data_IF_585592927438
#
_entry.id   IF_585592927438
#
_cell.length_a   1.000
_cell.length_b   1.000
_cell.length_c   1.000
_cell.angle_alpha   90.00
_cell.angle_beta   90.00
_cell.angle_gamma   90.00
#
_symmetry.space_group_name_H-M   'P 1'
#
loop_
_entity.id
_entity.type
_entity.pdbx_description
1 polymer ?
2 polymer ?
3 non-polymer ?
4 water ?
#
# COMPACT_ATOMS: atom_id res chain seq x y z
N UNK A 38 -3.92 26.12 15.26
CA UNK A 38 -4.40 25.39 14.04
C UNK A 38 -5.23 24.16 14.41
N UNK A 39 -4.61 22.96 14.54
CA UNK A 39 -5.31 21.79 15.06
C UNK A 39 -5.66 22.02 16.53
N UNK A 40 -6.89 21.67 16.90
CA UNK A 40 -7.48 21.92 18.24
C UNK A 40 -7.02 20.85 19.22
N UNK A 41 -6.55 21.21 20.42
CA UNK A 41 -6.22 20.21 21.44
C UNK A 41 -7.51 19.47 21.88
N UNK A 42 -7.31 18.25 22.36
CA UNK A 42 -8.39 17.44 22.94
C UNK A 42 -7.78 16.47 23.95
N UNK A 43 -8.62 15.94 24.84
CA UNK A 43 -8.19 14.97 25.86
C UNK A 43 -9.42 14.26 26.38
N UNK A 44 -9.64 13.03 25.99
CA UNK A 44 -10.90 12.35 26.33
C UNK A 44 -10.69 10.84 26.35
N UNK A 45 -11.65 10.11 26.88
CA UNK A 45 -11.69 8.64 26.77
C UNK A 45 -12.65 8.28 25.65
N UNK A 46 -12.18 7.46 24.72
CA UNK A 46 -12.97 6.95 23.58
C UNK A 46 -12.79 5.44 23.55
N UNK A 47 -13.86 4.68 23.74
CA UNK A 47 -13.85 3.21 23.75
C UNK A 47 -12.70 2.65 24.59
N UNK A 48 -12.60 3.17 25.81
CA UNK A 48 -11.70 2.61 26.81
C UNK A 48 -10.24 2.99 26.56
N UNK A 49 -9.96 3.98 25.70
CA UNK A 49 -8.59 4.46 25.44
C UNK A 49 -8.54 5.97 25.71
N UNK A 50 -7.47 6.48 26.31
CA UNK A 50 -7.32 7.92 26.45
C UNK A 50 -6.72 8.45 25.16
N UNK A 51 -7.39 9.37 24.51
CA UNK A 51 -6.89 9.99 23.26
C UNK A 51 -6.64 11.47 23.52
N UNK A 52 -5.49 11.94 23.08
CA UNK A 52 -5.11 13.34 23.29
C UNK A 52 -4.62 13.93 21.98
N UNK A 53 -4.87 15.22 21.83
CA UNK A 53 -4.17 16.11 20.92
C UNK A 53 -3.50 17.18 21.76
N UNK A 54 -2.18 17.14 21.82
CA UNK A 54 -1.39 18.02 22.71
C UNK A 54 -0.72 19.10 21.86
N UNK A 55 -0.94 20.34 22.21
CA UNK A 55 -0.24 21.50 21.60
C UNK A 55 1.01 21.74 22.45
N UNK A 56 2.13 22.00 21.81
CA UNK A 56 3.41 22.42 22.44
C UNK A 56 3.15 23.59 23.41
N UNK A 65 4.56 22.37 16.89
CA UNK A 65 4.50 21.15 17.72
C UNK A 65 3.07 20.79 18.10
N UNK A 66 2.48 19.83 17.41
CA UNK A 66 1.20 19.20 17.81
C UNK A 66 1.42 17.69 17.76
N UNK A 67 0.90 16.99 18.75
CA UNK A 67 1.09 15.53 18.78
C UNK A 67 -0.20 14.87 19.21
N UNK A 68 -0.48 13.70 18.67
CA UNK A 68 -1.65 12.88 19.06
C UNK A 68 -1.13 11.68 19.82
N UNK A 69 -1.81 11.33 20.90
CA UNK A 69 -1.37 10.26 21.80
C UNK A 69 -2.56 9.35 22.08
N UNK A 70 -2.29 8.07 22.19
CA UNK A 70 -3.27 7.05 22.64
C UNK A 70 -2.63 6.32 23.82
N UNK A 71 -3.26 6.40 24.98
CA UNK A 71 -2.73 5.82 26.25
C UNK A 71 -1.24 6.21 26.39
N UNK A 72 -0.93 7.46 26.17
CA UNK A 72 0.39 8.04 26.44
C UNK A 72 1.43 7.70 25.42
N UNK A 73 1.07 6.99 24.35
CA UNK A 73 2.03 6.68 23.25
C UNK A 73 1.67 7.52 22.02
N UNK A 74 2.66 8.10 21.36
CA UNK A 74 2.37 9.00 20.23
C UNK A 74 1.90 8.20 19.01
N UNK A 75 0.82 8.71 18.43
CA UNK A 75 0.27 8.24 17.11
C UNK A 75 0.86 9.17 16.06
N UNK A 76 1.66 8.62 15.16
CA UNK A 76 2.16 9.42 14.02
C UNK A 76 0.97 9.80 13.14
N UNK A 77 0.74 11.07 12.95
CA UNK A 77 -0.34 11.57 12.08
C UNK A 77 0.26 12.49 11.04
N UNK A 78 -0.47 12.74 9.97
CA UNK A 78 -0.09 13.76 9.01
C UNK A 78 -1.31 14.36 8.37
N UNK A 79 -1.19 15.62 8.04
CA UNK A 79 -2.27 16.37 7.37
C UNK A 79 -2.00 16.47 5.89
N UNK A 80 -2.96 16.15 5.07
CA UNK A 80 -2.94 16.36 3.63
C UNK A 80 -3.17 17.85 3.32
N UNK A 81 -2.82 18.29 2.16
CA UNK A 81 -2.98 19.74 1.85
C UNK A 81 -4.48 20.10 1.83
N UNK A 82 -5.45 19.22 1.63
CA UNK A 82 -6.92 19.58 1.69
C UNK A 82 -7.39 19.69 3.14
N UNK A 83 -6.50 19.56 4.14
CA UNK A 83 -6.86 19.73 5.57
C UNK A 83 -7.21 18.43 6.26
N UNK A 84 -7.32 17.35 5.52
CA UNK A 84 -7.69 16.05 6.08
C UNK A 84 -6.47 15.40 6.75
N UNK A 85 -6.70 14.39 7.58
CA UNK A 85 -5.68 13.77 8.46
C UNK A 85 -5.66 12.27 8.23
N UNK A 86 -4.47 11.70 8.22
CA UNK A 86 -4.27 10.23 8.29
C UNK A 86 -3.35 9.90 9.45
N UNK A 87 -3.19 8.64 9.72
CA UNK A 87 -2.24 8.21 10.73
C UNK A 87 -1.54 6.93 10.26
N UNK A 88 -0.54 6.48 11.00
CA UNK A 88 0.15 5.22 10.61
C UNK A 88 -0.74 4.02 10.89
N UNK A 89 -1.78 4.16 11.70
CA UNK A 89 -2.74 3.07 11.93
C UNK A 89 -3.84 3.07 10.88
N UNK A 90 -4.13 4.20 10.24
CA UNK A 90 -5.15 4.32 9.19
C UNK A 90 -4.64 5.30 8.17
N UNK A 91 -3.78 4.79 7.27
CA UNK A 91 -2.93 5.61 6.42
C UNK A 91 -3.65 6.04 5.13
N UNK A 92 -4.63 5.25 4.69
CA UNK A 92 -5.15 5.40 3.30
C UNK A 92 -6.58 5.92 3.33
N UNK A 93 -7.09 6.45 4.44
CA UNK A 93 -8.55 6.72 4.64
C UNK A 93 -8.64 8.07 5.36
N UNK A 94 -8.45 9.23 4.69
CA UNK A 94 -8.43 10.51 5.41
C UNK A 94 -9.74 10.86 6.11
N UNK A 95 -9.60 11.46 7.26
CA UNK A 95 -10.71 12.00 8.08
C UNK A 95 -10.45 13.47 8.28
N UNK A 96 -11.36 14.18 8.95
CA UNK A 96 -11.38 15.65 8.91
C UNK A 96 -10.46 16.29 9.93
N UNK A 97 -10.23 15.62 11.07
CA UNK A 97 -9.55 16.24 12.22
C UNK A 97 -8.66 15.26 12.95
N UNK A 98 -7.66 15.71 13.73
CA UNK A 98 -6.83 14.79 14.48
C UNK A 98 -7.64 13.97 15.49
N UNK A 99 -8.68 14.55 16.06
CA UNK A 99 -9.55 13.80 16.98
C UNK A 99 -10.19 12.64 16.19
N UNK A 100 -10.71 12.91 15.01
CA UNK A 100 -11.28 11.85 14.18
C UNK A 100 -10.22 10.75 13.87
N UNK A 101 -8.98 11.19 13.62
CA UNK A 101 -7.87 10.24 13.34
C UNK A 101 -7.59 9.39 14.56
N UNK A 102 -7.60 10.02 15.74
CA UNK A 102 -7.35 9.24 16.99
C UNK A 102 -8.47 8.22 17.23
N UNK A 103 -9.72 8.64 16.99
CA UNK A 103 -10.85 7.73 17.15
C UNK A 103 -10.79 6.58 16.16
N UNK A 104 -10.41 6.89 14.91
CA UNK A 104 -10.28 5.79 13.93
C UNK A 104 -9.22 4.80 14.37
N UNK A 105 -8.11 5.32 14.90
CA UNK A 105 -7.01 4.46 15.37
C UNK A 105 -7.48 3.59 16.52
N UNK A 106 -8.25 4.15 17.46
CA UNK A 106 -8.75 3.35 18.59
C UNK A 106 -9.60 2.19 18.05
N UNK A 107 -10.49 2.49 17.09
CA UNK A 107 -11.30 1.36 16.53
C UNK A 107 -10.39 0.27 15.94
N UNK A 108 -9.38 0.68 15.20
CA UNK A 108 -8.49 -0.26 14.50
C UNK A 108 -7.68 -1.09 15.49
N UNK A 109 -7.24 -0.48 16.57
CA UNK A 109 -6.31 -1.11 17.53
C UNK A 109 -6.95 -2.20 18.35
N UNK A 110 -8.25 -2.14 18.59
CA UNK A 110 -8.95 -3.19 19.34
C UNK A 110 -8.25 -3.47 20.68
N UNK A 111 -7.89 -2.40 21.37
CA UNK A 111 -7.24 -2.50 22.68
C UNK A 111 -5.75 -2.50 22.64
N UNK A 112 -5.08 -2.71 21.49
CA UNK A 112 -3.63 -2.84 21.42
C UNK A 112 -2.91 -1.52 21.67
N UNK A 113 -1.80 -1.49 22.45
CA UNK A 113 -0.95 -0.33 22.57
C UNK A 113 -0.14 -0.03 21.30
N UNK A 114 0.08 1.24 21.06
CA UNK A 114 1.04 1.67 20.04
C UNK A 114 2.47 1.32 20.46
N UNK A 115 3.38 1.17 19.50
CA UNK A 115 4.85 1.07 19.78
C UNK A 115 5.55 2.28 19.18
N UNK A 116 6.83 2.54 19.52
CA UNK A 116 7.55 3.67 18.94
C UNK A 116 7.75 3.56 17.42
N UNK A 117 7.91 4.71 16.74
CA UNK A 117 8.09 4.82 15.27
C UNK A 117 9.41 5.56 14.96
N UNK B 13 10.58 -13.40 -17.04
CA UNK B 13 9.60 -13.23 -15.95
C UNK B 13 8.26 -12.82 -16.55
N UNK B 14 7.24 -13.62 -16.32
CA UNK B 14 5.88 -13.36 -16.85
C UNK B 14 4.96 -13.24 -15.63
N UNK B 15 4.41 -12.04 -15.42
CA UNK B 15 3.48 -11.78 -14.32
C UNK B 15 2.09 -12.14 -14.78
N UNK B 16 1.47 -13.08 -14.07
CA UNK B 16 0.15 -13.63 -14.44
C UNK B 16 -0.94 -13.11 -13.54
N UNK B 17 -2.15 -13.12 -14.02
CA UNK B 17 -3.31 -12.82 -13.19
C UNK B 17 -3.37 -13.91 -12.11
N UNK B 18 -3.43 -13.55 -10.84
CA UNK B 18 -3.48 -14.51 -9.75
C UNK B 18 -4.60 -15.53 -9.94
N UNK B 19 -5.69 -15.12 -10.54
CA UNK B 19 -6.90 -15.97 -10.70
C UNK B 19 -6.58 -17.14 -11.63
N UNK B 20 -5.53 -17.09 -12.42
CA UNK B 20 -5.18 -18.10 -13.43
C UNK B 20 -4.10 -19.03 -12.90
N UNK B 21 -3.52 -18.76 -11.75
CA UNK B 21 -2.42 -19.61 -11.27
C UNK B 21 -2.94 -21.03 -10.97
N UNK B 22 -2.06 -21.96 -11.20
CA UNK B 22 -2.33 -23.36 -10.82
C UNK B 22 -2.03 -23.59 -9.33
N UNK B 23 -2.52 -24.68 -8.77
CA UNK B 23 -2.20 -25.08 -7.39
C UNK B 23 -0.69 -25.10 -7.23
N UNK B 24 0.04 -25.63 -8.19
CA UNK B 24 1.50 -25.76 -8.10
C UNK B 24 2.14 -24.38 -8.02
N UNK B 25 1.71 -23.46 -8.88
CA UNK B 25 2.29 -22.09 -8.87
C UNK B 25 2.01 -21.43 -7.50
N UNK B 26 0.83 -21.57 -6.96
CA UNK B 26 0.52 -21.00 -5.65
C UNK B 26 1.45 -21.57 -4.60
N UNK B 27 1.64 -22.90 -4.61
CA UNK B 27 2.47 -23.54 -3.59
C UNK B 27 3.86 -22.95 -3.64
N UNK B 28 4.45 -22.86 -4.82
CA UNK B 28 5.82 -22.37 -4.96
C UNK B 28 5.88 -20.90 -4.51
N UNK B 29 4.87 -20.12 -4.87
CA UNK B 29 4.86 -18.69 -4.53
C UNK B 29 4.80 -18.51 -3.01
N UNK B 30 3.91 -19.19 -2.36
CA UNK B 30 3.78 -19.02 -0.90
C UNK B 30 5.00 -19.63 -0.21
N UNK B 31 5.57 -20.73 -0.69
CA UNK B 31 6.79 -21.29 -0.07
C UNK B 31 7.92 -20.26 -0.19
N UNK B 32 8.03 -19.55 -1.32
CA UNK B 32 9.09 -18.57 -1.53
C UNK B 32 8.88 -17.40 -0.57
N UNK B 33 7.63 -16.97 -0.39
CA UNK B 33 7.32 -15.86 0.53
C UNK B 33 7.74 -16.27 1.96
N UNK B 34 7.36 -17.48 2.36
CA UNK B 34 7.70 -17.94 3.73
C UNK B 34 9.22 -18.01 3.90
N UNK B 35 9.99 -18.42 2.92
CA UNK B 35 11.46 -18.51 3.05
C UNK B 35 12.03 -17.11 3.08
N UNK B 36 11.47 -16.17 2.27
CA UNK B 36 11.99 -14.81 2.23
C UNK B 36 11.70 -14.17 3.59
N UNK B 37 10.58 -14.50 4.22
CA UNK B 37 10.22 -14.01 5.58
C UNK B 37 11.27 -14.51 6.59
N UNK B 38 11.55 -15.81 6.55
CA UNK B 38 12.50 -16.41 7.53
C UNK B 38 13.87 -15.79 7.39
N UNK B 39 14.30 -15.42 6.19
CA UNK B 39 15.67 -14.91 5.98
C UNK B 39 15.85 -13.51 6.58
N UNK B 40 14.74 -12.81 6.89
CA UNK B 40 14.77 -11.40 7.28
C UNK B 40 14.61 -10.48 6.10
N UNK B 41 14.82 -10.95 4.88
CA UNK B 41 14.75 -10.05 3.69
C UNK B 41 13.35 -9.47 3.55
N UNK B 42 12.33 -10.22 3.84
CA UNK B 42 10.95 -9.71 3.67
C UNK B 42 10.77 -8.43 4.47
N UNK B 43 11.17 -8.48 5.73
CA UNK B 43 10.94 -7.33 6.64
C UNK B 43 11.76 -6.15 6.22
N UNK B 44 12.90 -6.30 5.56
CA UNK B 44 13.61 -5.14 5.04
C UNK B 44 12.70 -4.34 4.10
N UNK B 45 11.93 -5.01 3.23
CA UNK B 45 11.02 -4.28 2.34
C UNK B 45 9.95 -3.55 3.15
N UNK B 46 9.43 -4.20 4.17
CA UNK B 46 8.40 -3.52 5.00
C UNK B 46 9.04 -2.28 5.61
N UNK B 47 10.27 -2.39 6.13
CA UNK B 47 10.97 -1.26 6.80
C UNK B 47 11.12 -0.13 5.79
N UNK B 48 11.64 -0.41 4.60
CA UNK B 48 11.87 0.63 3.59
C UNK B 48 10.55 1.31 3.24
N UNK B 49 9.53 0.53 3.01
CA UNK B 49 8.24 1.12 2.61
C UNK B 49 7.71 2.01 3.73
N UNK B 50 7.73 1.54 4.99
CA UNK B 50 7.30 2.35 6.15
C UNK B 50 8.10 3.67 6.20
N UNK B 51 9.37 3.65 5.90
CA UNK B 51 10.22 4.86 5.92
C UNK B 51 9.68 5.93 4.97
N UNK B 52 9.30 5.52 3.77
CA UNK B 52 8.74 6.47 2.79
C UNK B 52 7.32 6.86 3.18
N UNK B 53 6.53 5.94 3.72
CA UNK B 53 5.15 6.29 4.20
C UNK B 53 5.26 7.38 5.24
N UNK B 54 6.21 7.27 6.16
CA UNK B 54 6.34 8.30 7.20
C UNK B 54 6.95 9.56 6.64
N UNK B 55 7.89 9.44 5.72
CA UNK B 55 8.72 10.56 5.25
C UNK B 55 8.05 11.43 4.19
N UNK B 56 7.31 10.84 3.28
CA UNK B 56 6.74 11.56 2.13
C UNK B 56 5.61 12.48 2.59
N UNK B 57 5.69 13.77 2.31
CA UNK B 57 4.64 14.73 2.68
C UNK B 57 4.25 15.57 1.48
N UNK B 58 3.10 16.18 1.52
CA UNK B 58 2.65 17.04 0.41
C UNK B 58 3.56 18.24 0.18
N UNK B 59 4.09 18.78 1.27
CA UNK B 59 4.84 20.08 1.22
C UNK B 59 6.34 19.83 1.13
N UNK B 60 6.81 18.64 1.43
CA UNK B 60 8.23 18.33 1.56
C UNK B 60 8.70 17.33 0.51
N UNK B 61 9.84 16.74 0.73
CA UNK B 61 10.37 15.69 -0.13
C UNK B 61 9.34 14.56 -0.20
N UNK B 62 9.03 14.13 -1.41
CA UNK B 62 8.01 13.08 -1.66
C UNK B 62 8.50 12.25 -2.82
N UNK B 63 8.64 10.97 -2.58
CA UNK B 63 9.23 10.04 -3.56
C UNK B 63 8.37 8.81 -3.76
N UNK B 64 8.02 8.07 -2.71
CA UNK B 64 7.36 6.78 -2.88
C UNK B 64 5.86 6.91 -3.09
N UNK B 65 5.29 7.98 -2.60
CA UNK B 65 3.83 8.18 -2.50
C UNK B 65 3.51 9.63 -2.77
N UNK B 66 2.25 9.94 -2.98
CA UNK B 66 1.70 11.29 -3.12
C UNK B 66 2.61 12.12 -3.99
N UNK B 67 3.01 11.61 -5.14
CA UNK B 67 4.02 12.30 -5.96
C UNK B 67 4.04 11.60 -7.29
N UNK B 68 4.61 12.22 -8.35
CA UNK B 68 4.70 11.58 -9.66
C UNK B 68 5.50 10.30 -9.60
N UNK B 69 6.48 10.16 -8.71
CA UNK B 69 7.27 8.95 -8.71
C UNK B 69 6.59 7.78 -7.98
N UNK B 70 5.38 7.96 -7.45
CA UNK B 70 4.61 6.84 -6.87
C UNK B 70 4.72 5.61 -7.76
N UNK B 71 4.43 5.78 -9.04
CA UNK B 71 4.40 4.66 -10.03
C UNK B 71 5.77 4.07 -10.32
N UNK B 72 6.82 4.84 -10.77
CA UNK B 72 8.11 4.19 -11.01
C UNK B 72 8.76 3.67 -9.74
N UNK B 73 8.53 4.35 -8.61
CA UNK B 73 9.10 3.90 -7.33
C UNK B 73 8.59 2.50 -7.00
N UNK B 74 7.25 2.35 -7.03
CA UNK B 74 6.67 1.05 -6.73
C UNK B 74 7.05 0.05 -7.81
N UNK B 75 7.21 0.45 -9.06
CA UNK B 75 7.69 -0.50 -10.09
C UNK B 75 9.05 -1.04 -9.70
N UNK B 76 9.96 -0.13 -9.36
CA UNK B 76 11.32 -0.55 -8.98
C UNK B 76 11.34 -1.37 -7.71
N UNK B 77 10.49 -1.03 -6.75
CA UNK B 77 10.38 -1.76 -5.47
C UNK B 77 9.92 -3.18 -5.73
N UNK B 78 8.88 -3.34 -6.57
CA UNK B 78 8.39 -4.65 -6.92
C UNK B 78 9.42 -5.45 -7.71
N UNK B 79 10.16 -4.82 -8.61
CA UNK B 79 11.26 -5.55 -9.30
C UNK B 79 12.25 -6.09 -8.26
N UNK B 80 12.62 -5.30 -7.30
CA UNK B 80 13.56 -5.72 -6.24
C UNK B 80 13.00 -6.89 -5.47
N UNK B 81 11.75 -6.78 -5.07
CA UNK B 81 11.05 -7.83 -4.33
C UNK B 81 11.02 -9.11 -5.14
N UNK B 82 10.62 -9.02 -6.40
CA UNK B 82 10.50 -10.22 -7.26
C UNK B 82 11.90 -10.85 -7.46
N UNK B 83 12.94 -10.04 -7.61
CA UNK B 83 14.32 -10.62 -7.72
C UNK B 83 14.68 -11.33 -6.41
N UNK B 84 14.30 -10.79 -5.24
CA UNK B 84 14.56 -11.49 -3.95
C UNK B 84 13.78 -12.79 -3.96
N UNK B 85 12.53 -12.86 -4.39
CA UNK B 85 11.74 -14.10 -4.43
C UNK B 85 12.45 -15.09 -5.37
N UNK B 86 12.92 -14.62 -6.50
CA UNK B 86 13.54 -15.50 -7.51
C UNK B 86 14.85 -16.08 -6.98
N UNK B 87 15.54 -15.42 -6.08
CA UNK B 87 16.75 -15.99 -5.42
C UNK B 87 16.34 -17.13 -4.52
N UNK B 88 15.12 -17.18 -4.04
CA UNK B 88 14.57 -18.35 -3.30
C UNK B 88 14.09 -19.43 -4.26
N UNK B 89 13.40 -19.05 -5.33
CA UNK B 89 12.81 -20.00 -6.28
C UNK B 89 12.78 -19.28 -7.62
N UNK B 90 13.67 -19.60 -8.57
CA UNK B 90 13.73 -18.82 -9.81
C UNK B 90 12.53 -19.00 -10.75
N UNK B 91 11.64 -19.91 -10.48
CA UNK B 91 10.42 -20.12 -11.29
C UNK B 91 9.35 -19.09 -10.93
N UNK B 92 9.45 -18.42 -9.81
CA UNK B 92 8.35 -17.54 -9.33
C UNK B 92 8.39 -16.17 -10.02
N UNK B 93 7.20 -15.67 -10.32
CA UNK B 93 6.97 -14.29 -10.83
C UNK B 93 5.83 -13.72 -10.00
N UNK B 94 5.87 -12.42 -9.72
CA UNK B 94 4.78 -11.82 -8.93
C UNK B 94 3.50 -11.86 -9.76
N UNK B 95 2.41 -12.39 -9.24
CA UNK B 95 1.12 -12.29 -9.92
C UNK B 95 0.45 -10.98 -9.55
N UNK B 96 -0.57 -10.64 -10.32
CA UNK B 96 -1.37 -9.42 -10.05
C UNK B 96 -2.80 -9.77 -9.66
N UNK B 97 -3.43 -8.96 -8.87
CA UNK B 97 -4.81 -9.11 -8.38
C UNK B 97 -5.68 -8.05 -9.06
N UNK B 98 -6.49 -8.50 -10.02
CA UNK B 98 -7.51 -7.63 -10.63
C UNK B 98 -8.71 -7.60 -9.70
N UNK B 99 -8.69 -6.71 -8.73
CA UNK B 99 -9.76 -6.51 -7.75
C UNK B 99 -11.00 -6.00 -8.42
N UNK B 100 -10.99 -5.53 -9.64
CA UNK B 100 -12.24 -5.13 -10.31
C UNK B 100 -13.08 -6.36 -10.62
N UNK B 101 -12.43 -7.49 -10.82
CA UNK B 101 -13.10 -8.76 -11.19
C UNK B 101 -13.18 -9.68 -9.98
N UNK B 102 -12.07 -9.94 -9.31
CA UNK B 102 -11.98 -10.87 -8.15
C UNK B 102 -12.24 -10.04 -6.92
N UNK B 103 -13.51 -9.77 -6.66
CA UNK B 103 -13.92 -8.58 -5.89
C UNK B 103 -14.66 -8.94 -4.59
N UNK B 104 -14.65 -10.23 -4.21
CA UNK B 104 -15.27 -10.61 -2.93
C UNK B 104 -14.32 -11.45 -2.12
N UNK B 105 -14.65 -11.65 -0.85
CA UNK B 105 -13.83 -12.51 0.03
C UNK B 105 -13.88 -13.97 -0.41
N UNK B 106 -14.80 -14.32 -1.29
CA UNK B 106 -14.92 -15.71 -1.77
C UNK B 106 -14.01 -15.98 -2.96
N UNK B 107 -13.28 -14.97 -3.45
CA UNK B 107 -12.33 -15.16 -4.55
C UNK B 107 -11.30 -16.25 -4.18
N UNK B 108 -10.81 -16.96 -5.17
CA UNK B 108 -9.77 -17.99 -4.99
C UNK B 108 -8.49 -17.45 -4.35
N UNK B 109 -8.22 -16.15 -4.53
CA UNK B 109 -7.04 -15.48 -3.90
C UNK B 109 -7.02 -15.77 -2.39
N UNK B 110 -8.19 -15.76 -1.75
CA UNK B 110 -8.29 -15.82 -0.27
C UNK B 110 -8.56 -17.25 0.20
N UNK B 111 -8.37 -18.25 -0.63
CA UNK B 111 -8.46 -19.67 -0.19
C UNK B 111 -7.28 -20.04 0.68
N UNK B 112 -7.39 -21.15 1.47
CA UNK B 112 -6.26 -21.56 2.28
C UNK B 112 -5.00 -21.99 1.52
N UNK B 113 -5.13 -22.35 0.25
CA UNK B 113 -3.98 -22.78 -0.55
C UNK B 113 -3.30 -21.58 -1.21
N UNK B 114 -3.77 -20.38 -0.90
CA UNK B 114 -3.18 -19.17 -1.49
C UNK B 114 -2.92 -18.20 -0.35
N UNK B 115 -3.67 -17.11 -0.21
CA UNK B 115 -3.30 -16.09 0.80
C UNK B 115 -4.03 -16.33 2.12
N UNK B 116 -4.95 -17.28 2.16
CA UNK B 116 -5.81 -17.41 3.34
C UNK B 116 -6.87 -16.33 3.36
N UNK B 117 -7.80 -16.44 4.27
CA UNK B 117 -9.00 -15.62 4.30
C UNK B 117 -8.92 -14.36 5.15
N UNK B 118 -10.10 -13.92 5.55
CA UNK B 118 -10.25 -12.72 6.37
C UNK B 118 -9.96 -13.04 7.85
N UNK B 119 -9.89 -12.01 8.64
CA UNK B 119 -9.66 -12.12 10.07
C UNK B 119 -10.93 -12.45 10.80
N UNK B 120 -10.77 -13.19 11.89
CA UNK B 120 -11.94 -13.49 12.77
C UNK B 120 -12.40 -12.20 13.43
N UNK B 121 -13.65 -12.21 13.89
CA UNK B 121 -14.32 -11.01 14.42
C UNK B 121 -13.62 -10.47 15.69
N UNK B 122 -13.12 -11.32 16.57
CA UNK B 122 -12.60 -10.87 17.90
C UNK B 122 -11.47 -9.85 17.76
N UNK B 123 -10.48 -10.17 16.92
CA UNK B 123 -9.19 -9.46 16.96
C UNK B 123 -8.66 -9.28 15.52
N UNK B 124 -9.45 -9.63 14.51
CA UNK B 124 -9.03 -9.49 13.10
C UNK B 124 -8.00 -10.52 12.73
N UNK B 125 -7.68 -11.50 13.58
CA UNK B 125 -6.62 -12.47 13.30
C UNK B 125 -6.96 -13.36 12.12
N UNK B 126 -6.08 -13.41 11.14
CA UNK B 126 -6.18 -14.42 10.06
C UNK B 126 -5.97 -15.82 10.66
N UNK B 127 -6.90 -16.73 10.36
CA UNK B 127 -6.88 -18.06 11.03
C UNK B 127 -6.50 -19.19 10.09
N UNK B 128 -6.40 -18.95 8.79
CA UNK B 128 -6.11 -20.03 7.82
C UNK B 128 -5.09 -19.54 6.79
N UNK B 129 -4.66 -20.45 5.96
CA UNK B 129 -3.63 -20.16 4.99
C UNK B 129 -2.25 -20.09 5.56
N UNK B 130 -1.25 -19.92 4.72
CA UNK B 130 0.15 -20.04 5.09
C UNK B 130 0.67 -18.92 6.01
N UNK B 131 -0.05 -17.78 6.00
CA UNK B 131 0.38 -16.54 6.69
C UNK B 131 -0.31 -16.35 8.03
N UNK B 132 -1.18 -17.29 8.41
CA UNK B 132 -1.86 -17.24 9.73
C UNK B 132 -0.80 -17.34 10.83
N UNK B 133 -0.90 -16.49 11.85
CA UNK B 133 0.12 -16.48 12.91
C UNK B 133 0.30 -17.89 13.55
N UNK B 134 -0.76 -18.68 13.65
CA UNK B 134 -0.64 -20.02 14.32
C UNK B 134 0.39 -20.91 13.60
N UNK B 135 0.69 -20.67 12.32
CA UNK B 135 1.72 -21.47 11.61
C UNK B 135 3.11 -21.27 12.22
N UNK B 136 3.36 -20.18 12.93
CA UNK B 136 4.69 -19.71 13.33
C UNK B 136 5.56 -19.22 12.18
N UNK B 137 5.00 -19.12 10.95
CA UNK B 137 5.82 -18.76 9.78
C UNK B 137 5.65 -17.30 9.36
N UNK B 138 4.85 -16.53 10.09
CA UNK B 138 4.63 -15.13 9.64
C UNK B 138 4.49 -14.22 10.84
N UNK B 139 5.55 -14.16 11.68
CA UNK B 139 5.57 -13.18 12.74
C UNK B 139 5.60 -11.77 12.12
N UNK B 140 4.74 -10.91 12.67
CA UNK B 140 4.71 -9.49 12.24
C UNK B 140 5.70 -8.77 13.14
N UNK B 141 6.84 -8.40 12.60
CA UNK B 141 7.96 -7.81 13.34
C UNK B 141 8.00 -6.30 13.14
N UNK B 142 7.75 -5.83 11.93
CA UNK B 142 7.80 -4.38 11.59
C UNK B 142 6.39 -3.87 11.82
N UNK B 143 6.17 -3.18 12.92
CA UNK B 143 4.80 -2.96 13.42
C UNK B 143 4.66 -1.56 13.97
N UNK B 144 3.42 -1.14 14.07
CA UNK B 144 3.08 0.18 14.69
C UNK B 144 2.35 -0.04 15.99
N UNK B 145 1.98 -1.25 16.33
CA UNK B 145 1.30 -1.57 17.63
C UNK B 145 1.81 -2.94 18.07
N UNK B 146 1.37 -3.42 19.22
CA UNK B 146 1.94 -4.62 19.88
C UNK B 146 1.57 -5.92 19.15
N UNK B 147 0.58 -5.95 18.26
CA UNK B 147 0.07 -7.21 17.68
C UNK B 147 1.07 -7.83 16.71
N UNK B 148 1.34 -9.12 16.87
CA UNK B 148 2.39 -9.83 16.11
C UNK B 148 1.79 -10.78 15.07
N UNK B 149 0.48 -10.69 14.86
CA UNK B 149 -0.29 -11.59 13.99
C UNK B 149 -0.87 -10.84 12.80
N UNK B 150 -0.87 -11.47 11.64
CA UNK B 150 -1.54 -10.89 10.44
C UNK B 150 -3.02 -10.75 10.71
N UNK B 151 -3.58 -9.60 10.33
CA UNK B 151 -5.00 -9.29 10.48
C UNK B 151 -5.55 -8.81 9.14
N UNK B 152 -6.82 -9.07 8.90
CA UNK B 152 -7.57 -8.55 7.74
C UNK B 152 -9.02 -8.40 8.11
N UNK B 153 -9.72 -7.51 7.45
CA UNK B 153 -11.20 -7.41 7.53
C UNK B 153 -11.70 -7.24 6.10
N UNK B 154 -11.63 -8.29 5.32
CA UNK B 154 -11.88 -8.16 3.86
C UNK B 154 -13.30 -7.62 3.63
N UNK B 155 -13.42 -6.49 3.01
CA UNK B 155 -14.73 -5.85 2.73
C UNK B 155 -15.47 -5.46 3.99
N UNK B 156 -14.76 -5.27 5.10
CA UNK B 156 -15.43 -5.03 6.40
C UNK B 156 -16.44 -3.91 6.29
N UNK B 157 -17.56 -4.08 6.97
CA UNK B 157 -18.66 -3.11 7.03
C UNK B 157 -19.25 -2.79 5.67
N UNK B 158 -19.14 -3.67 4.67
CA UNK B 158 -19.75 -3.47 3.33
C UNK B 158 -18.92 -2.59 2.40
N UNK B 159 -17.62 -2.39 2.65
CA UNK B 159 -16.74 -1.72 1.68
C UNK B 159 -16.71 -2.47 0.37
N UNK B 160 -16.64 -1.70 -0.71
CA UNK B 160 -16.69 -2.20 -2.09
C UNK B 160 -15.37 -1.87 -2.76
N UNK B 161 -14.84 -2.80 -3.46
CA UNK B 161 -13.68 -2.56 -4.34
C UNK B 161 -14.09 -1.76 -5.56
N UNK B 162 -13.14 -1.06 -6.19
CA UNK B 162 -13.47 -0.31 -7.41
C UNK B 162 -14.04 -1.26 -8.47
N UNK B 163 -14.92 -0.72 -9.28
CA UNK B 163 -15.48 -1.45 -10.44
C UNK B 163 -14.60 -1.26 -11.67
N UNK B 164 -14.88 -2.05 -12.67
CA UNK B 164 -14.23 -1.89 -13.99
C UNK B 164 -14.57 -0.52 -14.59
N UNK B 165 -15.81 -0.04 -14.47
CA UNK B 165 -16.13 1.28 -15.01
C UNK B 165 -15.36 2.38 -14.27
N UNK B 166 -15.18 2.22 -12.96
CA UNK B 166 -14.41 3.24 -12.20
C UNK B 166 -12.92 3.20 -12.62
N UNK B 167 -12.37 2.00 -12.81
CA UNK B 167 -10.97 1.90 -13.29
C UNK B 167 -10.90 2.58 -14.67
N UNK B 168 -11.80 2.24 -15.58
CA UNK B 168 -11.76 2.83 -16.94
C UNK B 168 -11.83 4.35 -16.88
N UNK B 169 -12.56 4.93 -15.94
CA UNK B 169 -12.68 6.40 -15.87
C UNK B 169 -11.32 7.02 -15.57
N UNK B 170 -10.47 6.33 -14.80
CA UNK B 170 -9.11 6.83 -14.49
C UNK B 170 -8.17 6.55 -15.64
N UNK B 171 -8.24 5.36 -16.22
CA UNK B 171 -7.41 5.05 -17.43
C UNK B 171 -7.65 6.05 -18.57
N UNK B 172 -8.83 6.65 -18.62
CA UNK B 172 -9.17 7.63 -19.68
C UNK B 172 -8.47 8.95 -19.47
N UNK B 173 -7.88 9.24 -18.36
CA UNK B 173 -7.24 10.53 -18.03
C UNK B 173 -5.87 10.59 -18.69
N UNK B 174 -5.70 11.37 -19.76
CA UNK B 174 -4.49 11.36 -20.59
C UNK B 174 -3.31 12.07 -19.95
N UNK B 175 -3.51 12.91 -18.96
CA UNK B 175 -2.39 13.65 -18.38
C UNK B 175 -1.77 12.82 -17.25
N UNK B 176 -0.50 12.56 -17.28
CA UNK B 176 0.15 11.71 -16.27
C UNK B 176 0.04 12.29 -14.86
N UNK B 177 0.39 13.53 -14.66
CA UNK B 177 0.37 14.16 -13.31
C UNK B 177 0.44 15.66 -13.55
N UNK B 178 0.21 16.44 -12.51
CA UNK B 178 0.06 17.90 -12.61
C UNK B 178 0.65 18.49 -11.36
N UNK B 179 1.19 19.71 -11.47
CA UNK B 179 1.46 20.56 -10.31
C UNK B 179 0.18 20.66 -9.50
N UNK B 180 0.23 20.60 -8.16
CA UNK B 180 1.44 20.66 -7.35
C UNK B 180 2.11 19.34 -6.97
N UNK B 181 1.88 18.30 -7.78
CA UNK B 181 2.65 17.03 -7.74
C UNK B 181 2.51 16.35 -6.38
N UNK B 182 1.26 16.34 -5.86
CA UNK B 182 1.06 15.77 -4.51
C UNK B 182 -0.40 15.28 -4.40
N UNK B 183 -0.94 15.16 -3.19
CA UNK B 183 -2.29 14.62 -2.99
C UNK B 183 -3.38 15.50 -3.55
N UNK B 184 -3.06 16.75 -3.90
CA UNK B 184 -4.05 17.68 -4.44
C UNK B 184 -4.10 17.62 -5.98
N UNK B 185 -3.24 16.85 -6.63
CA UNK B 185 -3.13 16.87 -8.11
C UNK B 185 -4.36 16.31 -8.79
N UNK B 186 -4.73 16.86 -9.94
CA UNK B 186 -5.54 16.10 -10.91
C UNK B 186 -4.59 15.32 -11.80
N UNK B 187 -5.17 14.54 -12.73
CA UNK B 187 -4.38 13.68 -13.60
C UNK B 187 -4.36 12.23 -13.15
N UNK B 188 -3.83 11.41 -14.00
CA UNK B 188 -3.82 9.95 -13.84
C UNK B 188 -3.15 9.52 -12.55
N UNK B 189 -1.92 9.92 -12.27
CA UNK B 189 -1.18 9.38 -11.11
C UNK B 189 -2.01 9.52 -9.85
N UNK B 190 -2.50 10.71 -9.52
CA UNK B 190 -3.18 10.92 -8.23
C UNK B 190 -4.56 10.27 -8.20
N UNK B 191 -5.21 10.17 -9.35
CA UNK B 191 -6.50 9.44 -9.36
C UNK B 191 -6.26 7.93 -9.24
N UNK B 192 -5.24 7.39 -9.85
CA UNK B 192 -4.88 5.99 -9.65
C UNK B 192 -4.49 5.77 -8.21
N UNK B 193 -3.63 6.61 -7.65
CA UNK B 193 -3.18 6.44 -6.27
C UNK B 193 -4.41 6.57 -5.35
N UNK B 194 -5.25 7.56 -5.59
CA UNK B 194 -6.58 7.61 -4.97
C UNK B 194 -6.78 8.73 -3.98
N UNK B 195 -5.90 9.73 -3.88
CA UNK B 195 -6.12 10.83 -2.96
C UNK B 195 -7.18 11.80 -3.47
N UNK B 196 -7.54 11.76 -4.73
CA UNK B 196 -8.64 12.55 -5.32
C UNK B 196 -9.45 11.59 -6.15
N UNK B 197 -10.74 11.88 -6.25
CA UNK B 197 -11.64 11.22 -7.20
C UNK B 197 -12.21 9.92 -6.68
N UNK B 198 -12.48 9.05 -7.65
CA UNK B 198 -13.20 7.77 -7.38
C UNK B 198 -12.42 6.86 -6.46
N UNK B 199 -11.08 6.94 -6.49
CA UNK B 199 -10.17 6.32 -5.51
C UNK B 199 -9.94 4.87 -5.82
N UNK B 200 -8.84 4.53 -6.49
CA UNK B 200 -8.49 3.13 -6.81
C UNK B 200 -7.53 2.53 -5.76
N UNK B 201 -6.25 2.94 -5.80
CA UNK B 201 -5.25 2.24 -4.97
C UNK B 201 -5.50 2.38 -3.48
N UNK B 202 -5.79 3.57 -2.97
CA UNK B 202 -5.98 3.73 -1.53
C UNK B 202 -7.15 2.87 -1.06
N UNK B 203 -8.25 2.92 -1.80
CA UNK B 203 -9.47 2.23 -1.35
C UNK B 203 -9.20 0.74 -1.23
N UNK B 204 -8.41 0.14 -2.10
CA UNK B 204 -8.14 -1.30 -2.02
C UNK B 204 -7.39 -1.60 -0.72
N UNK B 205 -6.37 -0.79 -0.36
CA UNK B 205 -5.70 -0.97 0.95
C UNK B 205 -6.77 -1.00 2.05
N UNK B 206 -7.66 -0.03 2.06
CA UNK B 206 -8.70 0.04 3.10
C UNK B 206 -9.57 -1.20 3.06
N UNK B 207 -9.95 -1.67 1.90
CA UNK B 207 -10.87 -2.83 1.76
C UNK B 207 -10.27 -4.06 2.40
N UNK B 208 -8.97 -4.32 2.22
CA UNK B 208 -8.35 -5.52 2.83
C UNK B 208 -8.36 -5.37 4.35
N UNK B 209 -8.13 -4.18 4.86
CA UNK B 209 -8.04 -3.95 6.31
C UNK B 209 -6.81 -4.55 6.93
N UNK B 210 -6.80 -4.69 8.22
CA UNK B 210 -5.63 -5.17 8.95
C UNK B 210 -4.40 -4.37 8.60
N UNK B 211 -3.27 -5.04 8.59
CA UNK B 211 -2.00 -4.31 8.36
C UNK B 211 -2.00 -3.62 6.98
N UNK B 212 -2.68 -4.22 6.01
CA UNK B 212 -2.73 -3.65 4.65
C UNK B 212 -3.30 -2.23 4.68
N UNK B 213 -4.12 -1.85 5.67
CA UNK B 213 -4.69 -0.49 5.73
C UNK B 213 -3.83 0.49 6.54
N UNK B 214 -2.65 0.05 6.95
CA UNK B 214 -1.78 0.82 7.86
C UNK B 214 -0.48 1.24 7.16
N UNK B 215 0.38 1.93 7.89
CA UNK B 215 1.70 2.32 7.40
C UNK B 215 2.71 1.18 7.38
N UNK B 216 2.35 -0.04 7.73
CA UNK B 216 3.22 -1.23 7.50
C UNK B 216 2.48 -2.26 6.64
N UNK B 217 1.91 -1.77 5.54
CA UNK B 217 1.03 -2.56 4.66
C UNK B 217 1.72 -3.71 3.96
N UNK B 218 3.03 -3.66 3.62
CA UNK B 218 3.64 -4.82 3.00
C UNK B 218 3.75 -6.02 3.93
N UNK B 219 3.39 -5.93 5.20
CA UNK B 219 3.23 -7.15 6.01
C UNK B 219 2.26 -8.13 5.43
N UNK B 220 1.23 -7.67 4.69
CA UNK B 220 0.29 -8.60 4.03
C UNK B 220 0.90 -8.96 2.68
N UNK B 221 1.09 -10.25 2.33
CA UNK B 221 1.56 -10.60 0.99
C UNK B 221 0.67 -10.03 -0.12
N UNK B 222 -0.60 -9.74 0.16
CA UNK B 222 -1.46 -9.18 -0.92
C UNK B 222 -0.92 -7.83 -1.37
N UNK B 223 -0.16 -7.14 -0.55
CA UNK B 223 0.43 -5.84 -0.96
C UNK B 223 1.04 -5.94 -2.35
N UNK B 224 1.81 -6.97 -2.59
CA UNK B 224 2.57 -7.13 -3.83
C UNK B 224 1.65 -7.36 -5.01
N UNK B 225 0.57 -8.13 -4.80
CA UNK B 225 -0.37 -8.43 -5.88
C UNK B 225 -1.22 -7.20 -6.21
N UNK B 226 -1.63 -6.41 -5.22
CA UNK B 226 -2.32 -5.14 -5.45
C UNK B 226 -1.38 -4.23 -6.23
N UNK B 227 -0.14 -4.05 -5.79
CA UNK B 227 0.79 -3.16 -6.50
C UNK B 227 1.14 -3.73 -7.85
N UNK B 228 1.12 -5.03 -8.07
CA UNK B 228 1.41 -5.55 -9.41
C UNK B 228 0.26 -5.20 -10.38
N UNK B 229 -0.97 -5.13 -9.84
CA UNK B 229 -2.12 -4.74 -10.69
C UNK B 229 -2.12 -3.23 -10.94
N UNK B 230 -1.79 -2.43 -9.94
CA UNK B 230 -1.63 -0.95 -10.15
C UNK B 230 -0.54 -0.75 -11.20
N UNK B 231 0.51 -1.49 -11.16
CA UNK B 231 1.63 -1.40 -12.13
C UNK B 231 1.13 -1.77 -13.51
N UNK B 232 0.33 -2.83 -13.63
CA UNK B 232 -0.27 -3.22 -14.90
C UNK B 232 -1.20 -2.15 -15.42
N UNK B 233 -1.94 -1.50 -14.55
CA UNK B 233 -2.84 -0.40 -14.99
C UNK B 233 -2.01 0.75 -15.54
N UNK B 234 -0.84 1.02 -14.98
CA UNK B 234 0.06 2.03 -15.60
C UNK B 234 0.46 1.61 -17.00
N UNK B 235 0.82 0.36 -17.20
CA UNK B 235 1.11 -0.14 -18.56
C UNK B 235 -0.09 0.02 -19.50
N UNK B 236 -1.29 -0.27 -19.00
CA UNK B 236 -2.51 -0.17 -19.84
C UNK B 236 -2.76 1.29 -20.17
N UNK B 237 -2.53 2.19 -19.24
CA UNK B 237 -2.69 3.63 -19.49
C UNK B 237 -1.69 4.05 -20.56
N UNK B 238 -0.47 3.58 -20.51
CA UNK B 238 0.53 3.94 -21.55
C UNK B 238 0.06 3.44 -22.89
N UNK B 239 -0.54 2.28 -23.00
CA UNK B 239 -1.02 1.76 -24.30
C UNK B 239 -2.14 2.61 -24.81
N UNK B 240 -3.01 3.11 -23.95
CA UNK B 240 -4.13 3.96 -24.34
C UNK B 240 -3.61 5.35 -24.77
N UNK B 241 -2.58 5.84 -24.15
CA UNK B 241 -2.05 7.20 -24.37
C UNK B 241 -0.55 7.16 -24.65
N UNK B 242 -0.09 6.58 -25.78
CA UNK B 242 1.34 6.33 -25.97
C UNK B 242 2.18 7.62 -26.00
N UNK B 243 1.54 8.72 -26.39
CA UNK B 243 2.26 9.99 -26.38
C UNK B 243 2.25 10.72 -25.07
N UNK B 244 1.66 10.16 -23.99
CA UNK B 244 1.63 10.81 -22.67
C UNK B 244 2.89 10.42 -21.92
N UNK B 245 3.80 11.37 -21.76
CA UNK B 245 5.06 11.15 -21.05
C UNK B 245 4.92 11.32 -19.54
N UNK B 246 5.93 10.81 -18.87
CA UNK B 246 6.11 11.12 -17.43
C UNK B 246 6.42 12.59 -17.28
N UNK B 247 5.79 13.24 -16.31
CA UNK B 247 6.09 14.63 -15.92
C UNK B 247 6.17 14.62 -14.40
N UNK B 248 6.90 15.57 -13.79
CA UNK B 248 7.63 16.65 -14.50
C UNK B 248 8.95 16.17 -15.06
N UNK B 249 9.56 17.03 -15.89
CA UNK B 249 10.72 16.68 -16.70
C UNK B 249 11.94 17.51 -16.34
N UNK B 250 11.99 18.16 -15.20
CA UNK B 250 13.22 18.78 -14.70
C UNK B 250 12.95 19.97 -13.77
N UNK B 251 13.78 20.05 -12.75
CA UNK B 251 13.93 21.23 -11.91
C UNK B 251 12.83 21.39 -10.90
N UNK B 252 12.08 20.33 -10.54
CA UNK B 252 10.95 20.46 -9.58
C UNK B 252 11.46 20.11 -8.19
N UNK B 253 11.46 21.06 -7.23
CA UNK B 253 12.00 20.80 -5.90
C UNK B 253 11.15 19.74 -5.18
N UNK B 254 11.84 18.90 -4.44
CA UNK B 254 11.21 17.86 -3.58
C UNK B 254 10.51 16.75 -4.37
N UNK B 255 10.58 16.78 -5.69
CA UNK B 255 9.85 15.87 -6.60
C UNK B 255 10.88 15.24 -7.50
N UNK B 256 10.70 13.97 -7.82
CA UNK B 256 11.61 13.26 -8.72
C UNK B 256 11.16 13.53 -10.15
N UNK B 257 11.95 14.34 -10.84
CA UNK B 257 11.75 14.60 -12.27
C UNK B 257 12.22 13.38 -13.08
N UNK B 258 11.82 13.40 -14.36
CA UNK B 258 12.02 12.28 -15.33
C UNK B 258 13.41 11.69 -15.28
N UNK B 259 14.44 12.57 -15.26
CA UNK B 259 15.86 12.13 -15.37
C UNK B 259 16.61 12.30 -14.07
N UNK B 260 15.90 12.37 -12.95
CA UNK B 260 16.57 12.32 -11.63
C UNK B 260 16.58 10.93 -11.02
N UNK B 261 17.52 10.61 -10.17
CA UNK B 261 17.54 9.32 -9.47
C UNK B 261 16.53 9.34 -8.32
N UNK B 262 16.07 8.16 -7.95
CA UNK B 262 15.11 7.94 -6.82
C UNK B 262 15.87 7.30 -5.68
N UNK B 263 15.58 7.79 -4.48
CA UNK B 263 15.91 7.04 -3.26
C UNK B 263 15.00 5.82 -3.13
N UNK B 264 15.41 4.69 -2.54
CA UNK B 264 16.71 4.58 -1.84
C UNK B 264 17.87 4.11 -2.73
N UNK B 265 17.58 3.72 -3.96
CA UNK B 265 18.58 3.02 -4.81
C UNK B 265 19.59 4.03 -5.33
N UNK B 266 19.16 5.24 -5.64
CA UNK B 266 20.02 6.37 -6.08
C UNK B 266 20.73 6.06 -7.39
N UNK B 267 20.28 5.11 -8.19
CA UNK B 267 21.01 4.75 -9.45
C UNK B 267 20.00 4.43 -10.57
N UNK B 268 18.77 4.89 -10.41
CA UNK B 268 17.68 4.61 -11.37
C UNK B 268 16.77 5.82 -11.39
N UNK B 269 16.26 6.16 -12.56
CA UNK B 269 15.44 7.34 -12.79
C UNK B 269 14.04 6.90 -13.25
N UNK B 270 13.02 7.73 -13.10
CA UNK B 270 11.74 7.40 -13.73
C UNK B 270 11.86 7.03 -15.20
N UNK B 271 12.74 7.73 -15.92
CA UNK B 271 12.95 7.44 -17.36
C UNK B 271 13.35 5.98 -17.57
N UNK B 272 14.08 5.37 -16.70
CA UNK B 272 14.58 3.99 -16.84
C UNK B 272 13.50 2.95 -16.56
N UNK B 273 12.35 3.37 -16.06
CA UNK B 273 11.30 2.46 -15.54
C UNK B 273 10.01 2.63 -16.29
N UNK B 274 9.90 3.49 -17.29
CA UNK B 274 8.61 3.64 -17.99
C UNK B 274 8.24 2.41 -18.80
N UNK B 275 9.22 1.69 -19.33
CA UNK B 275 8.96 0.49 -20.13
C UNK B 275 9.18 -0.74 -19.24
N UNK B 276 8.12 -1.42 -18.85
CA UNK B 276 8.31 -2.58 -17.94
C UNK B 276 8.97 -3.77 -18.63
N UNK B 277 8.95 -3.80 -19.98
CA UNK B 277 9.21 -5.06 -20.73
C UNK B 277 10.68 -5.44 -20.66
N UNK B 278 11.56 -4.53 -20.25
CA UNK B 278 12.97 -4.80 -19.96
C UNK B 278 13.09 -5.71 -18.74
N UNK B 279 12.03 -5.84 -17.92
CA UNK B 279 12.10 -6.51 -16.60
C UNK B 279 11.13 -7.69 -16.51
N UNK B 280 9.96 -7.59 -17.13
CA UNK B 280 8.93 -8.64 -17.09
C UNK B 280 7.94 -8.30 -18.18
N UNK B 281 7.17 -9.28 -18.54
CA UNK B 281 5.98 -9.11 -19.36
C UNK B 281 4.76 -9.61 -18.60
N UNK B 282 3.60 -9.30 -19.10
CA UNK B 282 2.33 -9.78 -18.53
C UNK B 282 1.82 -10.97 -19.34
N UNK B 283 1.15 -11.87 -18.67
CA UNK B 283 0.37 -12.92 -19.37
C UNK B 283 -0.44 -12.33 -20.53
N UNK B 284 -1.14 -11.25 -20.30
CA UNK B 284 -1.88 -10.41 -21.26
C UNK B 284 -1.92 -9.00 -20.69
N UNK B 285 -2.01 -7.99 -21.55
CA UNK B 285 -2.24 -6.55 -21.19
C UNK B 285 -3.51 -6.10 -21.93
#
# INVERSE_FOLDING_TARGET
MPELTRRHALGAAAALAAVAGTQALAAPSASAAGHHGGPQPFDEVYQGRRIEGRATGGGHHHGSGYGVFIDGMELHVMQNVDGSWISVVSHYDPVATPRAAARAAVVELQGAPLVPFN
MGSHHHHHHSERTVRKNQATLTADEKRRFVDALVALKRSGRYDEFVTTHNAFIMGDTDSGERTGHRSPSFLPWHRRFLIEFEQALQAVDPSVALPYWDWSTDRTARASLWAPDFLGGSGRSLDGRVMDGPFAASTGNWPVNVRVDSRTYLRRTLGGGGRELPTRAEVDSVLAMSTYDMAPWNSASDGFRNHLEGWRGVNLHNRVHVWVGGQMATGVSPNDPVFWLHHAYIDRLWAQWQSRHPGSGYVPTGGTPNVVDLNETMKPWNDVRPADLLDHTAHYTFDTV
#
